data_IF_921327706066
#
_entry.id   IF_921327706066
#
_cell.length_a   1.000
_cell.length_b   1.000
_cell.length_c   1.000
_cell.angle_alpha   90.00
_cell.angle_beta   90.00
_cell.angle_gamma   90.00
#
_symmetry.space_group_name_H-M   'P 1'
#
loop_
_entity.id
_entity.type
_entity.pdbx_description
1 polymer ?
#
# COMPACT_ATOMS: atom_id res chain seq x y z
N UNK A 1 5.21 -16.21 -11.52
CA UNK A 1 4.73 -14.80 -10.29
C UNK A 1 6.23 -13.95 -10.89
N UNK A 2 5.90 -12.58 -10.70
CA UNK A 2 7.19 -11.64 -10.39
C UNK A 2 7.15 -11.78 -8.76
N UNK A 3 8.57 -12.03 -8.32
CA UNK A 3 8.50 -12.04 -7.09
C UNK A 3 8.25 -10.55 -6.64
N UNK A 4 7.14 -9.75 -5.09
CA UNK A 4 7.24 -8.42 -5.02
C UNK A 4 8.53 -8.26 -3.93
N UNK A 5 9.22 -7.65 -4.28
CA UNK A 5 10.66 -7.63 -3.02
C UNK A 5 10.41 -6.35 -2.28
N UNK A 6 10.52 -6.89 -1.08
CA UNK A 6 10.29 -5.28 0.49
C UNK A 6 11.61 -4.79 -0.43
N UNK A 7 11.19 -3.32 0.21
CA UNK A 7 12.23 -2.06 -0.32
C UNK A 7 13.14 -2.36 0.40
N UNK A 8 14.32 -1.81 -0.03
CA UNK A 8 15.76 -1.69 0.59
C UNK A 8 16.86 -0.78 0.10
N UNK A 9 16.43 0.72 1.31
CA UNK A 9 16.88 1.86 1.24
C UNK A 9 17.64 2.29 2.09
N UNK A 10 19.02 3.03 2.09
CA UNK A 10 19.76 3.87 3.49
C UNK A 10 18.35 5.04 3.60
N UNK A 11 17.68 5.20 3.10
CA UNK A 11 16.90 6.34 3.46
C UNK A 11 15.34 5.92 3.98
N UNK A 12 14.86 6.27 5.14
CA UNK A 12 13.62 6.38 5.70
C UNK A 12 12.57 5.73 5.19
N UNK A 13 11.73 5.16 4.99
CA UNK A 13 10.49 5.37 4.93
C UNK A 13 9.41 6.94 4.28
N UNK A 14 9.67 7.62 5.62
CA UNK A 14 8.99 8.88 5.46
C UNK A 14 10.49 9.90 4.30
N UNK A 15 11.48 9.64 4.24
CA UNK A 15 12.31 10.33 3.15
C UNK A 15 11.59 10.47 2.01
N UNK A 16 11.45 8.74 1.83
CA UNK A 16 11.11 8.37 0.55
C UNK A 16 9.57 8.67 0.33
N UNK A 17 8.65 8.56 1.12
CA UNK A 17 7.77 9.12 1.03
C UNK A 17 7.26 10.42 0.77
N UNK A 18 7.86 11.06 1.24
CA UNK A 18 8.08 12.43 0.85
C UNK A 18 8.26 13.08 -0.24
N UNK A 19 9.64 12.42 -0.52
CA UNK A 19 10.15 12.65 -1.81
C UNK A 19 9.31 12.15 -3.16
N UNK A 20 8.60 11.11 -3.00
CA UNK A 20 7.92 10.51 -4.55
C UNK A 20 6.29 11.05 -4.57
N UNK A 21 6.06 11.40 -3.17
CA UNK A 21 4.83 11.86 -3.50
C UNK A 21 4.00 13.54 -2.80
N UNK A 22 3.67 13.61 -4.02
CA UNK A 22 3.53 15.46 -3.39
C UNK A 22 2.46 15.84 -2.48
N UNK A 23 2.02 15.05 -1.99
CA UNK A 23 0.67 15.37 -1.42
C UNK A 23 1.33 14.57 0.30
N UNK A 24 2.34 14.11 0.26
CA UNK A 24 3.23 14.30 1.88
C UNK A 24 4.69 14.82 2.11
N UNK A 25 4.55 16.06 0.77
CA UNK A 25 5.94 16.65 0.83
C UNK A 25 6.51 17.43 2.06
N UNK A 26 5.69 17.39 3.18
CA UNK A 26 5.67 18.30 4.78
C UNK A 26 5.83 16.91 5.42
N UNK A 27 6.12 15.75 4.82
CA UNK A 27 5.99 14.54 5.75
C UNK A 27 4.75 13.67 6.29
N UNK A 28 4.87 12.17 6.70
CA UNK A 28 4.04 11.57 7.42
C UNK A 28 4.84 11.79 9.03
N UNK A 29 4.09 11.82 9.97
CA UNK A 29 4.28 11.64 11.29
C UNK A 29 5.05 10.32 11.85
N UNK A 30 5.62 9.45 10.91
CA UNK A 30 6.17 8.22 11.44
C UNK A 30 7.83 8.73 11.05
N UNK A 31 8.33 7.11 12.03
CA UNK A 31 9.75 6.76 11.67
C UNK A 31 9.93 5.59 11.39
N UNK A 32 11.18 4.70 12.14
CA UNK A 32 11.28 3.43 12.19
C UNK A 32 11.46 2.67 10.54
N UNK A 33 10.88 1.61 10.32
CA UNK A 33 10.96 0.51 9.65
C UNK A 33 9.53 0.67 8.42
N UNK A 34 9.86 -0.21 6.88
CA UNK A 34 8.43 0.00 6.16
C UNK A 34 7.37 -1.28 6.49
N UNK A 35 7.75 -1.90 7.83
CA UNK A 35 6.32 -2.58 8.90
C UNK A 35 6.56 -4.02 7.91
N UNK A 36 7.54 -4.77 7.62
CA UNK A 36 7.61 -5.94 7.03
C UNK A 36 7.52 -7.13 7.83
N UNK A 37 8.19 -6.81 9.10
CA UNK A 37 7.87 -7.75 10.17
C UNK A 37 7.73 -6.37 11.41
N UNK A 38 7.74 -7.06 13.14
CA UNK A 38 7.03 -6.67 14.05
C UNK A 38 8.70 -5.71 14.19
N UNK A 39 10.45 -6.33 14.06
CA UNK A 39 10.70 -5.71 14.70
C UNK A 39 11.41 -3.92 12.97
N UNK A 40 10.96 -4.74 12.13
CA UNK A 40 10.81 -3.20 11.23
C UNK A 40 9.75 -2.24 11.03
N UNK A 41 9.34 -2.25 12.02
CA UNK A 41 8.14 -1.22 11.86
C UNK A 41 7.53 -0.27 11.69
N UNK A 42 6.79 0.35 10.87
CA UNK A 42 6.55 1.58 10.64
C UNK A 42 5.68 2.02 12.03
N UNK A 43 6.54 2.95 13.04
CA UNK A 43 6.55 4.10 14.18
C UNK A 43 5.28 5.00 14.15
N UNK A 44 4.17 5.22 14.06
CA UNK A 44 3.47 6.34 14.00
C UNK A 44 3.86 7.30 15.49
N UNK A 45 4.37 8.36 15.52
CA UNK A 45 4.69 9.19 16.54
C UNK A 45 3.51 10.47 16.48
N UNK A 46 2.90 10.08 17.79
CA UNK A 46 2.01 11.45 17.87
C UNK A 46 2.42 12.72 18.33
N UNK A 47 4.25 12.51 18.31
CA UNK A 47 4.40 14.14 19.01
C UNK A 47 5.30 14.07 18.35
N UNK A 48 5.39 13.78 16.62
CA UNK A 48 6.08 14.16 15.93
C UNK A 48 6.12 15.84 15.44
N UNK A 49 7.30 16.39 15.13
CA UNK A 49 6.95 18.34 15.48
C UNK A 49 5.99 18.53 13.94
N UNK A 50 5.82 17.64 13.34
CA UNK A 50 4.46 18.34 12.03
C UNK A 50 3.08 17.95 12.85
N UNK A 51 2.94 17.29 13.92
CA UNK A 51 1.51 16.71 14.39
C UNK A 51 1.27 18.68 15.37
N UNK A 52 0.19 18.69 14.71
CA UNK A 52 -0.83 19.92 15.49
C UNK A 52 -1.24 19.52 16.97
N UNK A 53 -0.45 19.53 18.26
CA UNK A 53 -1.08 19.27 19.15
C UNK A 53 -2.14 19.76 19.70
N UNK A 54 -2.82 20.42 19.37
CA UNK A 54 -4.50 21.39 19.60
C UNK A 54 -4.60 20.18 18.85
N UNK A 55 -4.95 19.18 18.35
CA UNK A 55 -5.94 18.91 17.60
C UNK A 55 -5.79 17.00 18.28
N UNK A 56 -6.90 16.29 17.67
CA UNK A 56 -7.18 14.83 18.40
C UNK A 56 -6.02 14.39 17.27
N UNK A 57 -4.87 13.64 17.65
CA UNK A 57 -5.00 12.60 16.81
C UNK A 57 -5.01 11.47 16.32
N UNK A 58 -5.02 11.50 14.59
CA UNK A 58 -6.14 10.59 14.00
C UNK A 58 -4.85 9.41 13.72
N UNK A 59 -4.40 8.55 14.31
CA UNK A 59 -3.00 7.67 14.15
C UNK A 59 -3.48 7.15 12.75
N UNK A 60 -4.52 6.01 13.23
CA UNK A 60 -5.26 5.40 12.03
C UNK A 60 -5.54 5.43 10.79
N UNK A 61 -6.04 7.02 10.64
CA UNK A 61 -5.13 7.45 9.35
C UNK A 61 -3.97 7.65 8.44
N UNK A 62 -3.41 7.33 9.50
CA UNK A 62 -1.67 7.50 8.94
C UNK A 62 -1.46 6.32 8.66
N UNK A 63 -1.97 5.16 9.07
CA UNK A 63 -1.71 3.26 9.06
C UNK A 63 -1.89 3.71 7.57
N UNK A 64 -3.46 3.84 7.12
CA UNK A 64 -3.78 3.25 6.11
C UNK A 64 -3.52 4.26 4.41
N UNK A 65 -2.58 5.43 5.02
CA UNK A 65 -1.93 6.47 4.16
C UNK A 65 -0.97 5.60 3.75
N UNK A 66 0.32 4.96 4.84
CA UNK A 66 1.32 4.39 4.91
C UNK A 66 0.85 2.77 3.86
N UNK A 67 -0.20 2.52 4.05
CA UNK A 67 -0.43 0.98 3.64
C UNK A 67 -0.35 1.51 1.82
N UNK A 68 -1.25 2.42 1.82
CA UNK A 68 -0.99 3.01 -0.10
C UNK A 68 -0.08 3.47 -0.26
N UNK A 69 0.68 3.71 -0.04
CA UNK A 69 2.03 4.64 -0.48
C UNK A 69 3.08 3.34 -0.40
N UNK A 70 3.18 2.38 0.09
CA UNK A 70 4.07 1.41 0.74
C UNK A 70 3.85 0.34 -0.40
N UNK A 71 2.09 0.28 -0.88
CA UNK A 71 1.99 -0.53 -2.08
C UNK A 71 2.74 0.11 -3.26
N UNK A 72 2.56 1.69 -3.47
CA UNK A 72 2.74 1.78 -4.63
C UNK A 72 4.25 2.07 -5.02
N UNK A 73 4.99 2.32 -3.84
CA UNK A 73 5.94 1.75 -3.94
C UNK A 73 6.71 0.62 -4.65
N UNK A 74 5.89 -0.33 -4.31
CA UNK A 74 6.35 -1.74 -4.15
C UNK A 74 5.91 -2.24 -5.62
N UNK A 75 5.08 -1.17 -6.10
CA UNK A 75 4.36 -2.18 -6.93
C UNK A 75 4.58 -0.94 -8.20
N UNK A 76 4.75 -0.16 -8.36
CA UNK A 76 5.04 1.08 -9.43
C UNK A 76 6.07 1.82 -9.51
N UNK A 77 6.71 2.44 -8.38
CA UNK A 77 7.44 3.56 -8.24
C UNK A 77 8.93 3.27 -8.66
N UNK A 78 9.54 2.01 -7.35
CA UNK A 78 10.70 1.23 -7.59
C UNK A 78 10.97 0.18 -8.20
N UNK A 79 9.79 -0.03 -9.19
CA UNK A 79 9.91 -1.11 -10.04
C UNK A 79 10.36 -0.33 -11.55
N UNK A 80 11.32 -1.42 -11.94
CA UNK A 80 11.96 -1.40 -13.60
C UNK A 80 11.04 -1.26 -14.19
N UNK A 81 11.11 -0.59 -15.60
CA UNK A 81 9.88 -0.45 -16.51
C UNK A 81 9.71 -2.03 -17.08
N UNK A 82 8.61 -1.87 -17.71
CA UNK A 82 8.08 -3.76 -17.80
C UNK A 82 7.83 -4.36 -16.59
N UNK A 83 8.09 -4.00 -15.56
CA UNK A 83 7.56 -4.77 -14.37
C UNK A 83 6.66 -3.94 -13.22
N UNK A 84 5.93 -2.57 -13.89
CA UNK A 84 5.40 -2.02 -13.13
C UNK A 84 3.41 -2.91 -13.14
N UNK A 85 2.87 -2.75 -12.03
CA UNK A 85 2.06 -3.03 -12.11
C UNK A 85 0.64 -1.81 -12.35
N UNK A 86 -0.28 -1.85 -12.84
CA UNK A 86 -1.72 -1.12 -13.16
C UNK A 86 -3.16 -1.95 -12.47
N UNK A 87 -4.09 -1.05 -12.16
CA UNK A 87 -5.08 -1.72 -11.96
C UNK A 87 -5.04 -1.85 -10.07
N UNK A 88 -4.56 -1.55 -9.73
CA UNK A 88 -4.00 -1.22 -8.75
C UNK A 88 -5.76 -1.62 -7.22
N UNK A 89 -5.75 -2.44 -6.72
CA UNK A 89 -6.70 -2.66 -5.33
C UNK A 89 -6.24 -3.13 -4.45
N UNK A 90 -6.69 -2.88 -2.81
CA UNK A 90 -6.60 -3.60 -2.02
C UNK A 90 -7.10 -3.56 -1.11
N UNK A 91 -7.65 -4.66 -0.18
CA UNK A 91 -8.60 -5.06 0.90
C UNK A 91 -7.94 -4.81 2.31
N UNK A 92 -8.40 -4.83 2.61
CA UNK A 92 -8.27 -5.14 4.29
C UNK A 92 -8.70 -6.23 4.70
N UNK A 93 -7.79 -7.63 5.07
CA UNK A 93 -8.35 -8.87 5.49
C UNK A 93 -8.57 -8.97 6.74
N UNK A 94 -7.40 -8.45 7.59
CA UNK A 94 -7.52 -9.01 9.06
C UNK A 94 -6.74 -7.33 9.49
N UNK A 95 -7.08 -6.84 10.72
CA UNK A 95 -6.20 -6.36 11.50
C UNK A 95 -6.07 -6.60 13.68
N UNK A 96 -5.04 -7.07 13.81
CA UNK A 96 -4.56 -7.54 14.84
C UNK A 96 -3.72 -6.95 15.67
N UNK A 97 -4.52 -6.22 16.99
CA UNK A 97 -3.14 -5.44 17.94
C UNK A 97 -2.78 -6.30 19.16
N UNK A 98 -1.41 -6.37 18.84
CA UNK A 98 -0.56 -7.12 19.43
C UNK A 98 0.48 -5.96 20.55
N UNK A 99 -0.19 -6.58 22.04
CA UNK A 99 0.83 -5.95 23.42
C UNK A 99 2.30 -6.91 23.45
N UNK A 100 3.21 -5.99 23.39
CA UNK A 100 4.35 -6.83 24.34
C UNK A 100 5.72 -5.97 25.13
N UNK A 101 6.38 -6.26 25.72
CA UNK A 101 6.84 -5.54 27.15
C UNK A 101 6.34 -3.69 26.53
N UNK A 102 5.03 -3.46 27.11
CA UNK A 102 4.94 -2.02 27.45
C UNK A 102 4.48 -1.60 25.81
N UNK A 103 4.80 -2.06 24.64
CA UNK A 103 4.36 -1.67 23.33
C UNK A 103 3.04 -1.84 22.94
N UNK A 104 2.82 -1.08 22.12
CA UNK A 104 1.14 -1.87 21.14
C UNK A 104 1.57 -1.95 19.57
N UNK A 105 1.23 -2.43 19.39
CA UNK A 105 1.61 -3.18 17.91
C UNK A 105 0.59 -3.35 16.94
N UNK A 106 0.38 -2.55 16.05
CA UNK A 106 -0.96 -3.22 14.86
C UNK A 106 -0.44 -3.92 13.95
N UNK A 107 -1.12 -4.74 13.41
CA UNK A 107 -0.27 -5.67 12.70
C UNK A 107 -1.81 -5.59 11.54
N UNK A 108 -1.63 -5.23 9.94
CA UNK A 108 -2.46 -5.20 9.45
C UNK A 108 -2.48 -6.03 7.87
N UNK A 109 -3.33 -6.93 7.62
CA UNK A 109 -3.02 -8.09 6.52
C UNK A 109 -3.96 -7.50 5.37
N UNK A 110 -3.12 -6.98 4.17
CA UNK A 110 -3.91 -7.08 2.85
C UNK A 110 -3.87 -7.52 1.87
N UNK A 111 -4.67 -8.31 1.23
CA UNK A 111 -4.84 -8.34 -0.35
C UNK A 111 -4.53 -7.44 -1.24
N UNK A 112 -3.64 -7.44 -2.01
CA UNK A 112 -3.51 -6.73 -2.91
C UNK A 112 -3.91 -7.28 -4.15
N UNK A 113 -4.56 -6.68 -5.61
CA UNK A 113 -4.97 -7.31 -6.37
C UNK A 113 -4.03 -6.33 -7.46
N UNK A 114 -3.54 -6.65 -8.81
CA UNK A 114 -2.72 -5.82 -9.80
C UNK A 114 -2.58 -6.59 -10.74
N UNK A 115 -2.15 -6.01 -12.09
CA UNK A 115 -1.74 -6.44 -13.32
C UNK A 115 -0.56 -5.88 -13.35
N UNK A 116 0.68 -6.86 -13.96
CA UNK A 116 1.05 -6.06 -15.31
C UNK A 116 0.53 -5.00 -15.91
N UNK A 117 1.59 -3.99 -16.23
CA UNK A 117 1.18 -2.85 -16.78
C UNK A 117 0.57 -2.86 -18.54
N UNK A 118 1.48 -3.80 -18.84
CA UNK A 118 1.11 -4.34 -20.05
C UNK A 118 0.23 -5.01 -20.63
N UNK A 119 -0.20 -6.19 -19.19
CA UNK A 119 -1.20 -7.10 -19.46
C UNK A 119 -2.75 -5.93 -19.31
N UNK A 120 -3.15 -4.84 -18.40
CA UNK A 120 -3.77 -4.33 -18.26
C UNK A 120 -4.01 -3.02 -19.17
N UNK A 121 -3.38 -2.56 -19.73
CA UNK A 121 -2.95 -1.77 -21.44
C UNK A 121 -3.56 -2.76 -22.34
N UNK A 122 -3.36 -3.97 -22.68
CA UNK A 122 -3.72 -4.96 -23.43
C UNK A 122 -5.76 -5.18 -22.95
N UNK A 123 -5.20 -5.34 -21.75
CA UNK A 123 -7.29 -5.43 -21.30
C UNK A 123 -8.14 -4.23 -21.65
N UNK A 124 -7.13 -3.18 -21.23
CA UNK A 124 -8.09 -1.89 -21.42
C UNK A 124 -8.16 -1.61 -22.94
N UNK A 125 -7.54 -1.89 -23.74
CA UNK A 125 -7.87 -1.73 -25.06
C UNK A 125 -8.71 -2.30 -25.73
N UNK A 126 -8.84 -3.88 -25.01
CA UNK A 126 -9.93 -4.42 -25.88
C UNK A 126 -11.31 -4.45 -25.38
N UNK A 127 -11.16 -3.65 -24.01
CA UNK A 127 -12.37 -3.88 -23.24
C UNK A 127 -12.71 -1.97 -23.92
N UNK A 128 -12.17 -0.88 -24.52
CA UNK A 128 -12.50 0.55 -24.21
C UNK A 128 -12.47 0.88 -26.24
N UNK A 129 -11.46 -0.36 -26.70
CA UNK A 129 -11.48 0.07 -28.24
C UNK A 129 -12.48 -0.03 -28.96
N UNK A 130 -12.51 0.15 -30.47
CA UNK A 130 -13.85 0.33 -31.22
C UNK A 130 -14.21 -0.89 -31.57
N UNK A 131 -14.00 -1.89 -30.88
CA UNK A 131 -14.71 -3.66 -30.59
C UNK A 131 -14.78 -3.85 -29.31
N UNK A 132 -14.93 -2.77 -28.56
CA UNK A 132 -14.67 -3.39 -27.28
C UNK A 132 -16.16 -3.18 -26.47
N UNK A 133 -16.61 -3.07 -25.34
CA UNK A 133 -17.76 -2.85 -24.71
C UNK A 133 -18.64 -2.10 -25.28
N UNK A 134 -20.08 -2.86 -25.59
CA UNK A 134 -20.96 -2.35 -26.29
C UNK A 134 -21.24 -2.70 -27.77
N UNK A 135 -20.00 -3.18 -28.24
CA UNK A 135 -19.98 -3.71 -29.46
C UNK A 135 -20.79 -5.21 -29.81
N UNK A 136 -21.46 -5.26 -31.16
CA UNK A 136 -21.98 -6.75 -31.13
C UNK A 136 -20.83 -7.86 -30.94
N UNK A 137 -19.78 -7.58 -31.43
CA UNK A 137 -19.18 -8.86 -31.49
C UNK A 137 -18.06 -8.71 -29.98
N UNK A 138 -18.32 -8.03 -29.04
CA UNK A 138 -17.67 -7.98 -27.86
C UNK A 138 -17.86 -9.58 -27.11
N UNK A 139 -16.72 -10.08 -26.63
CA UNK A 139 -17.04 -11.38 -25.96
C UNK A 139 -16.77 -11.14 -24.53
N UNK A 140 -17.40 -10.63 -23.68
CA UNK A 140 -17.65 -10.37 -22.55
C UNK A 140 -17.03 -11.68 -21.58
N UNK A 141 -17.24 -12.74 -21.77
CA UNK A 141 -17.19 -14.23 -21.14
C UNK A 141 -16.05 -14.30 -21.11
N UNK A 142 -15.11 -14.27 -22.53
CA UNK A 142 -13.75 -14.23 -22.72
C UNK A 142 -13.11 -13.25 -22.52
N UNK A 143 -13.42 -11.78 -22.18
CA UNK A 143 -12.47 -10.89 -21.60
C UNK A 143 -12.18 -11.07 -20.11
N UNK A 144 -13.61 -11.23 -19.75
CA UNK A 144 -13.45 -11.51 -17.76
C UNK A 144 -12.69 -12.71 -17.90
N UNK A 145 -12.51 -13.81 -18.88
CA UNK A 145 -11.70 -14.67 -18.35
C UNK A 145 -10.14 -14.15 -18.11
N UNK A 146 -9.99 -13.71 -19.84
CA UNK A 146 -8.50 -13.08 -19.62
C UNK A 146 -7.78 -12.06 -18.47
N UNK A 147 -9.15 -11.58 -18.35
CA UNK A 147 -8.80 -10.82 -16.34
C UNK A 147 -8.72 -11.48 -16.27
N UNK A 148 -9.64 -13.01 -15.35
CA UNK A 148 -8.57 -13.89 -14.18
C UNK A 148 -7.16 -14.66 -14.48
N UNK A 149 -7.24 -14.15 -15.52
CA UNK A 149 -6.09 -15.33 -16.01
C UNK A 149 -4.63 -14.42 -15.44
N UNK A 150 -5.08 -13.07 -16.50
CA UNK A 150 -3.57 -12.39 -15.94
C UNK A 150 -3.91 -11.48 -14.22
N UNK A 151 -4.68 -11.61 -13.54
CA UNK A 151 -4.94 -11.08 -12.70
C UNK A 151 -3.89 -12.07 -11.42
N UNK A 152 -2.68 -10.93 -10.72
CA UNK A 152 -1.97 -10.61 -9.31
C UNK A 152 -2.49 -10.91 -8.38
N UNK A 153 -2.71 -11.52 -7.40
CA UNK A 153 -3.31 -11.57 -5.93
C UNK A 153 -2.13 -12.15 -5.40
N UNK A 154 -2.05 -11.71 -3.70
CA UNK A 154 -0.87 -11.52 -3.25
C UNK A 154 -1.40 -10.92 -1.70
N UNK A 155 -0.81 -11.37 -0.78
CA UNK A 155 -1.02 -10.70 0.67
C UNK A 155 -0.04 -10.43 1.52
N UNK A 156 -0.13 -8.79 1.88
CA UNK A 156 1.26 -8.34 2.63
C UNK A 156 0.67 -8.00 3.72
N UNK A 157 1.89 -7.43 4.89
CA UNK A 157 1.55 -7.72 6.02
C UNK A 157 2.50 -6.27 6.43
N UNK A 158 1.54 -5.69 7.86
CA UNK A 158 1.85 -3.98 7.49
C UNK A 158 1.95 -3.97 9.59
N UNK A 159 3.25 -3.84 9.68
CA UNK A 159 3.36 -3.72 11.14
C UNK A 159 3.51 -1.82 11.39
N UNK A 160 2.78 -1.91 12.30
CA UNK A 160 3.15 -0.50 13.23
C UNK A 160 3.13 -0.17 14.75
N UNK A 161 3.82 0.63 15.08
CA UNK A 161 4.25 0.42 16.71
C UNK A 161 3.23 2.12 16.86
N UNK A 162 2.43 1.44 17.60
CA UNK A 162 1.32 2.63 17.45
C UNK A 162 0.95 3.20 19.08
N UNK A 163 2.21 2.47 19.74
CA UNK A 163 2.28 3.01 21.36
C UNK A 163 2.08 4.61 21.69
N UNK A 164 2.44 5.62 21.00
CA UNK A 164 2.49 6.83 21.35
C UNK A 164 1.03 7.44 21.46
N UNK A 165 0.49 7.02 20.84
CA UNK A 165 -1.27 6.94 20.88
C UNK A 165 -2.21 6.56 21.40
N UNK A 166 -1.76 4.97 21.05
CA UNK A 166 -2.71 3.67 21.68
C UNK A 166 -2.25 3.46 23.60
N UNK A 167 -3.12 3.01 24.16
CA UNK A 167 -2.74 2.23 25.42
C UNK A 167 -2.45 3.50 26.53
N UNK A 168 -2.46 5.07 25.97
CA UNK A 168 -1.95 6.10 27.33
C UNK A 168 -3.66 6.47 27.66
N UNK A 169 -3.43 6.34 28.76
CA UNK A 169 -5.14 6.76 29.48
C UNK A 169 -4.90 8.32 29.29
N UNK A 170 -6.30 8.92 28.87
CA UNK A 170 -6.29 10.32 28.98
C UNK A 170 -5.88 10.92 30.52
#
# INVERSE_FOLDING_TARGET
MLPITSISSKESPREILSAHFESLREGLPIRGGWGYTKESACIIDKNDPIVDQALPFDGVSVEYIFVEKRIYEEMIIMRPQGEKFAGLRWNLLEQNLVPEDGKYFDRLDFEIIAFLESDWEDLKAEFEGPQGRGHPNFDEERHLKKLEEKMVRLTREFWFDITSFFGHRR
#
